data_IF_024500132198
#
_entry.id   IF_024500132198
#
_cell.length_a   1.000
_cell.length_b   1.000
_cell.length_c   1.000
_cell.angle_alpha   90.00
_cell.angle_beta   90.00
_cell.angle_gamma   90.00
#
_symmetry.space_group_name_H-M   'P 1'
#
loop_
_entity.id
_entity.type
_entity.pdbx_description
1 polymer ?
#
# COMPACT_ATOMS: atom_id res chain seq x y z
N UNK A 1 11.14 25.49 19.07
CA UNK A 1 10.30 23.75 18.47
C UNK A 1 11.10 22.77 18.57
N UNK A 2 11.34 22.18 19.12
CA UNK A 2 12.13 20.46 18.27
C UNK A 2 11.30 20.32 18.27
N UNK A 3 11.04 20.24 16.31
CA UNK A 3 11.39 18.75 15.68
C UNK A 3 12.02 17.67 15.51
N UNK A 4 11.63 17.07 16.63
CA UNK A 4 12.62 15.41 16.76
C UNK A 4 12.07 14.61 16.68
N UNK A 5 11.70 14.17 15.15
CA UNK A 5 11.11 13.06 14.39
C UNK A 5 12.10 12.83 13.48
N UNK A 6 13.07 11.77 13.97
CA UNK A 6 13.89 11.16 13.06
C UNK A 6 13.69 9.77 13.43
N UNK A 7 12.60 9.16 11.95
CA UNK A 7 12.69 7.81 12.27
C UNK A 7 13.47 6.64 12.83
N UNK A 8 12.81 5.87 13.71
CA UNK A 8 13.05 4.63 14.37
C UNK A 8 12.16 3.98 14.11
N UNK A 9 11.49 3.63 12.92
CA UNK A 9 10.60 3.01 13.08
C UNK A 9 10.73 1.23 12.27
N UNK A 10 9.46 0.74 12.59
CA UNK A 10 9.82 -1.41 12.17
C UNK A 10 10.29 -1.24 10.86
N UNK A 11 11.20 -2.51 10.76
CA UNK A 11 11.67 -2.58 9.39
C UNK A 11 10.45 -3.16 8.73
N UNK A 12 10.33 -2.62 6.92
CA UNK A 12 9.51 -3.04 6.28
C UNK A 12 8.11 -2.38 6.44
N UNK A 13 7.93 -1.46 7.53
CA UNK A 13 6.89 -0.93 7.90
C UNK A 13 6.95 0.42 7.53
N UNK A 14 5.85 0.85 6.70
CA UNK A 14 5.44 2.35 5.77
C UNK A 14 5.78 3.56 6.80
N UNK A 15 6.52 4.73 6.59
CA UNK A 15 6.97 5.42 8.42
C UNK A 15 7.38 4.77 9.14
N UNK A 16 7.95 3.75 9.27
CA UNK A 16 7.75 2.60 10.21
C UNK A 16 7.11 2.50 11.25
N UNK A 17 5.72 2.22 11.18
CA UNK A 17 4.32 2.02 11.77
C UNK A 17 3.77 0.82 11.74
N UNK A 18 3.70 -0.02 12.12
CA UNK A 18 2.81 -0.82 12.82
C UNK A 18 1.94 -1.18 13.71
N UNK A 19 0.89 -0.56 13.73
CA UNK A 19 -0.42 -0.48 14.50
C UNK A 19 -0.86 -1.47 14.46
N UNK A 20 -0.82 -2.90 13.24
CA UNK A 20 -1.61 -3.81 13.08
C UNK A 20 -2.91 -3.86 12.99
N UNK A 21 -3.63 -4.62 13.24
CA UNK A 21 -4.74 -4.90 12.72
C UNK A 21 -6.16 -4.11 13.24
N UNK A 22 -5.55 -3.14 13.77
CA UNK A 22 -6.76 -2.02 14.03
C UNK A 22 -6.63 -1.14 13.50
N UNK A 23 -5.29 -0.58 12.56
CA UNK A 23 -5.32 0.38 11.62
C UNK A 23 -6.05 0.37 10.92
N UNK A 24 -6.61 1.74 10.32
CA UNK A 24 -7.74 2.25 9.48
C UNK A 24 -7.15 2.13 8.39
N UNK A 25 -5.53 2.51 7.96
CA UNK A 25 -5.01 2.37 6.99
C UNK A 25 -4.15 1.80 6.37
N UNK A 26 -4.45 0.83 5.26
CA UNK A 26 -3.56 -0.54 5.27
C UNK A 26 -2.48 -0.21 3.95
N UNK A 27 -1.48 -0.58 3.83
CA UNK A 27 -0.35 -0.22 2.66
C UNK A 27 -0.14 -1.65 2.40
N UNK A 28 -1.12 -1.65 1.39
CA UNK A 28 -1.19 -3.37 0.69
C UNK A 28 0.17 -3.48 -0.65
N UNK A 29 1.42 -4.61 -0.15
CA UNK A 29 2.52 -4.18 -1.36
C UNK A 29 2.17 -5.09 -2.15
N UNK A 30 2.35 -4.97 -3.71
CA UNK A 30 2.37 -6.28 -4.95
C UNK A 30 3.49 -5.77 -5.88
N UNK A 31 4.00 -6.46 -5.36
CA UNK A 31 5.93 -6.20 -6.17
C UNK A 31 6.00 -7.43 -7.10
N UNK A 32 5.09 -6.82 -8.35
CA UNK A 32 4.69 -7.59 -9.71
C UNK A 32 5.03 -6.41 -10.60
N UNK A 33 5.59 -7.60 -11.90
CA UNK A 33 6.60 -6.70 -13.53
C UNK A 33 6.54 -7.48 -14.40
N UNK A 34 5.43 -8.83 -14.27
CA UNK A 34 5.63 -10.07 -15.66
C UNK A 34 5.05 -9.45 -16.81
N UNK A 35 4.34 -8.47 -16.85
CA UNK A 35 3.96 -8.00 -17.74
C UNK A 35 4.20 -6.89 -18.59
N UNK A 36 5.77 -6.56 -18.33
CA UNK A 36 6.21 -4.88 -18.49
C UNK A 36 6.73 -5.55 -19.92
N UNK A 37 6.58 -4.79 -20.89
CA UNK A 37 6.46 -4.73 -22.34
C UNK A 37 7.93 -4.34 -22.50
N UNK A 38 8.42 -3.45 -22.20
CA UNK A 38 10.05 -3.02 -22.12
C UNK A 38 11.06 -2.67 -21.15
N UNK A 39 11.08 -2.63 -19.99
CA UNK A 39 12.08 -2.83 -18.96
C UNK A 39 11.33 -3.34 -17.42
N UNK A 40 12.00 -4.45 -16.98
CA UNK A 40 11.69 -4.79 -15.66
C UNK A 40 12.46 -4.74 -14.58
N UNK A 41 11.80 -4.82 -13.35
CA UNK A 41 12.90 -4.15 -12.35
C UNK A 41 11.19 -3.28 -11.20
N UNK A 42 10.09 -2.91 -11.23
CA UNK A 42 8.93 -1.97 -10.88
C UNK A 42 8.40 -3.40 -9.66
N UNK A 43 8.58 -4.11 -9.82
CA UNK A 43 8.55 -5.38 -8.84
C UNK A 43 9.23 -4.78 -7.74
N UNK A 44 10.41 -4.45 -7.88
CA UNK A 44 11.05 -3.63 -6.33
C UNK A 44 10.38 -2.73 -6.00
N UNK A 45 10.00 -1.50 -6.77
CA UNK A 45 9.07 -0.22 -5.91
C UNK A 45 8.53 -0.52 -4.71
N UNK A 46 7.80 -1.14 -4.52
CA UNK A 46 6.98 -1.34 -3.48
C UNK A 46 7.79 -1.59 -2.22
N UNK A 47 8.88 -2.25 -1.92
CA UNK A 47 9.39 -2.24 -1.48
C UNK A 47 10.53 -1.03 -1.12
N UNK A 48 10.79 -0.78 -1.81
CA UNK A 48 11.81 0.70 -2.06
C UNK A 48 11.05 2.27 -1.52
N UNK A 49 9.77 1.80 -1.84
CA UNK A 49 8.94 3.26 -1.16
C UNK A 49 8.61 3.08 0.25
N UNK A 50 8.48 2.13 0.35
CA UNK A 50 8.68 1.55 2.41
C UNK A 50 9.62 1.72 2.87
N UNK A 51 11.22 1.41 2.66
CA UNK A 51 12.14 1.71 3.09
C UNK A 51 12.65 3.19 3.05
N UNK A 52 12.19 3.50 1.81
CA UNK A 52 12.58 5.28 1.57
C UNK A 52 12.01 5.96 2.83
N UNK A 53 10.24 5.98 3.16
CA UNK A 53 9.29 6.59 3.59
C UNK A 53 9.88 6.35 5.35
N UNK A 54 10.63 5.32 5.63
CA UNK A 54 10.89 5.10 7.07
C UNK A 54 11.54 6.64 8.04
N UNK A 55 12.45 7.56 6.68
CA UNK A 55 13.21 8.66 7.13
C UNK A 55 11.99 10.34 6.29
N UNK A 56 11.32 9.75 6.33
CA UNK A 56 10.50 10.99 5.74
C UNK A 56 10.16 12.04 7.17
N UNK A 57 9.92 13.32 6.98
CA UNK A 57 9.40 14.22 8.34
C UNK A 57 7.90 13.91 8.16
N UNK A 58 7.46 13.88 9.65
CA UNK A 58 6.04 13.46 9.71
C UNK A 58 5.08 14.84 9.58
N UNK A 59 5.70 15.74 9.72
CA UNK A 59 4.92 16.87 9.41
C UNK A 59 4.62 17.75 7.98
N UNK A 60 3.85 17.79 7.49
CA UNK A 60 3.86 19.07 6.20
C UNK A 60 3.61 19.86 6.37
N UNK A 61 4.52 20.57 6.17
CA UNK A 61 4.46 22.21 6.10
C UNK A 61 3.39 23.18 5.53
N UNK A 62 3.29 22.68 4.14
CA UNK A 62 2.28 23.12 3.21
C UNK A 62 1.08 23.05 3.73
N UNK A 63 0.41 22.10 4.32
CA UNK A 63 -1.13 21.55 4.61
C UNK A 63 -1.42 22.14 6.01
N UNK A 64 -0.04 22.01 7.11
CA UNK A 64 0.28 22.18 8.15
C UNK A 64 -0.59 21.09 8.91
N UNK A 65 -0.68 19.92 8.57
CA UNK A 65 -0.59 18.71 9.10
C UNK A 65 0.85 17.38 9.13
N UNK A 66 -0.47 16.47 9.85
CA UNK A 66 0.37 15.38 10.60
C UNK A 66 -0.08 13.76 9.79
N UNK A 67 -0.38 13.97 8.71
CA UNK A 67 -0.71 12.65 8.08
C UNK A 67 -0.59 11.09 8.53
N UNK A 68 0.14 11.26 9.84
CA UNK A 68 0.09 9.63 10.26
C UNK A 68 -0.53 9.14 11.32
N UNK A 69 -1.56 10.51 11.60
CA UNK A 69 -2.48 10.57 13.02
C UNK A 69 -3.62 9.49 12.86
N UNK A 70 -3.61 9.48 11.36
CA UNK A 70 -4.67 7.54 11.08
C UNK A 70 -3.87 6.08 11.20
N UNK A 71 -4.08 5.77 12.12
CA UNK A 71 -2.81 4.38 12.27
C UNK A 71 -3.11 3.90 10.54
N UNK A 72 -1.39 3.49 10.85
CA UNK A 72 -1.35 3.06 9.55
C UNK A 72 -0.64 1.39 9.56
N UNK A 73 -0.85 0.61 9.00
CA UNK A 73 -0.62 -0.62 9.34
C UNK A 73 0.20 -1.31 7.93
N UNK A 74 1.29 -1.98 7.38
CA UNK A 74 2.02 -2.27 6.16
C UNK A 74 1.97 -3.79 6.23
N UNK A 75 0.36 -4.45 5.34
CA UNK A 75 0.67 -5.77 5.34
C UNK A 75 1.30 -6.77 4.55
N UNK A 76 1.25 -7.31 4.63
CA UNK A 76 2.09 -8.97 3.95
C UNK A 76 2.06 -8.99 2.23
N UNK A 77 3.18 -8.54 1.60
CA UNK A 77 3.15 -8.23 0.03
C UNK A 77 2.36 -9.78 -0.63
N UNK A 78 1.24 -9.31 -1.25
CA UNK A 78 0.69 -10.37 -2.14
C UNK A 78 2.03 -10.62 -3.62
N UNK A 79 2.02 -11.88 -3.30
CA UNK A 79 3.00 -12.36 -4.46
C UNK A 79 2.35 -13.64 -5.32
N UNK A 80 2.72 -13.88 -6.54
CA UNK A 80 2.19 -14.76 -7.56
C UNK A 80 3.30 -14.25 -8.88
N UNK A 81 3.67 -15.86 -9.51
CA UNK A 81 4.71 -15.59 -10.27
C UNK A 81 3.49 -15.33 -11.69
N UNK A 82 2.13 -15.32 -11.76
CA UNK A 82 1.64 -15.59 -12.63
C UNK A 82 0.19 -14.52 -12.86
N UNK A 83 0.03 -13.44 -14.06
CA UNK A 83 -1.06 -12.40 -14.22
C UNK A 83 -2.23 -12.79 -13.80
N UNK A 84 -2.80 -13.93 -14.43
CA UNK A 84 -4.19 -14.16 -13.49
C UNK A 84 -4.42 -14.21 -11.77
N UNK A 85 -3.32 -15.15 -11.25
CA UNK A 85 -3.27 -15.74 -10.01
C UNK A 85 -3.03 -14.15 -9.37
N UNK A 86 -2.06 -13.45 -10.08
CA UNK A 86 -1.66 -12.25 -9.34
C UNK A 86 -3.22 -11.46 -8.78
N UNK A 87 -3.88 -10.98 -10.14
CA UNK A 87 -5.17 -10.11 -9.98
C UNK A 87 -6.00 -11.21 -9.20
N UNK A 88 -6.02 -12.55 -9.00
CA UNK A 88 -7.25 -12.47 -8.24
C UNK A 88 -6.87 -12.56 -6.65
N UNK A 89 -5.38 -12.74 -6.31
CA UNK A 89 -4.95 -12.67 -4.71
C UNK A 89 -5.01 -10.84 -4.44
N UNK A 90 -4.66 -10.20 -5.58
CA UNK A 90 -5.14 -8.91 -5.05
C UNK A 90 -6.35 -8.38 -4.86
N UNK A 91 -7.46 -9.09 -5.77
CA UNK A 91 -8.75 -8.85 -5.88
C UNK A 91 -9.38 -9.31 -4.36
N UNK A 92 -9.02 -10.96 -3.95
CA UNK A 92 -9.56 -11.50 -2.76
C UNK A 92 -8.80 -10.98 -1.39
N UNK A 93 -7.67 -10.70 -1.27
CA UNK A 93 -7.08 -9.25 -0.44
C UNK A 93 -8.00 -8.15 -0.15
N UNK A 94 -7.93 -7.49 -1.19
CA UNK A 94 -8.62 -6.33 -1.17
C UNK A 94 -10.10 -6.23 -0.71
N UNK A 95 -11.33 -7.45 -1.18
CA UNK A 95 -11.93 -7.50 -0.69
C UNK A 95 -12.20 -7.85 1.05
N UNK A 96 -11.15 -8.70 1.11
CA UNK A 96 -11.03 -9.05 2.27
C UNK A 96 -11.02 -8.01 3.12
N UNK A 97 -10.01 -6.53 2.61
CA UNK A 97 -9.61 -5.44 3.86
C UNK A 97 -10.57 -4.56 4.16
N UNK A 98 -11.70 -4.50 2.44
CA UNK A 98 -12.97 -3.92 2.37
C UNK A 98 -13.43 -4.19 3.82
N UNK A 99 -14.05 -5.56 3.41
CA UNK A 99 -15.00 -5.90 4.47
C UNK A 99 -14.88 -5.60 5.92
N UNK A 100 -13.57 -5.40 6.48
CA UNK A 100 -13.12 -4.97 7.59
C UNK A 100 -13.25 -3.37 7.77
N UNK A 101 -13.77 -2.46 7.09
CA UNK A 101 -13.51 -0.97 6.91
C UNK A 101 -12.49 -1.23 6.38
N UNK A 102 -11.22 -1.31 5.82
CA UNK A 102 -9.90 -0.61 5.81
C UNK A 102 -10.14 0.24 4.67
N UNK A 103 -9.14 0.94 4.49
CA UNK A 103 -8.73 2.20 3.75
C UNK A 103 -8.02 1.56 3.20
N UNK A 104 -7.59 1.43 1.76
CA UNK A 104 -6.00 0.58 1.18
C UNK A 104 -5.31 1.34 0.18
N UNK A 105 -4.01 1.46 0.28
CA UNK A 105 -3.45 1.88 -0.43
C UNK A 105 -2.71 0.99 -0.64
N UNK A 106 -2.88 0.35 -2.31
CA UNK A 106 -1.99 -0.36 -3.73
C UNK A 106 -0.60 0.12 -3.69
N UNK A 107 0.29 -0.62 -2.86
CA UNK A 107 1.76 -0.20 -3.76
C UNK A 107 2.26 -1.29 -4.68
N UNK A 108 1.57 -1.17 -6.33
CA UNK A 108 2.13 -1.85 -6.83
C UNK A 108 3.57 -1.76 -7.63
N UNK A 109 3.91 -2.76 -8.78
CA UNK A 109 4.57 -2.23 -9.66
C UNK A 109 4.48 -2.15 -11.24
N UNK A 110 3.08 -2.44 -11.72
CA UNK A 110 2.74 -3.20 -12.88
C UNK A 110 1.46 -2.45 -12.59
N UNK A 111 0.59 -2.25 -13.71
CA UNK A 111 -0.55 -1.22 -13.73
C UNK A 111 -1.52 -2.36 -13.92
N UNK A 112 -1.51 -3.78 -14.25
CA UNK A 112 -2.38 -4.61 -14.22
C UNK A 112 -3.16 -5.08 -13.19
N UNK A 113 -2.20 -5.06 -12.31
CA UNK A 113 -2.77 -5.75 -10.76
C UNK A 113 -3.77 -4.76 -10.22
N UNK A 114 -3.70 -3.19 -10.85
CA UNK A 114 -5.36 -1.98 -10.85
C UNK A 114 -6.58 -3.08 -10.80
N UNK A 115 -6.46 -4.24 -11.55
CA UNK A 115 -7.73 -4.85 -12.56
C UNK A 115 -8.77 -5.41 -11.29
N UNK A 116 -7.62 -6.19 -10.16
CA UNK A 116 -8.35 -6.75 -8.87
C UNK A 116 -8.28 -5.63 -8.17
N UNK A 117 -7.60 -4.50 -7.60
CA UNK A 117 -8.39 -3.55 -6.66
C UNK A 117 -9.84 -3.15 -7.03
N UNK A 118 -9.75 -2.27 -8.50
CA UNK A 118 -10.43 -1.96 -8.94
C UNK A 118 -11.94 -2.74 -8.56
N UNK A 119 -12.13 -4.34 -8.75
CA UNK A 119 -12.89 -5.25 -9.39
C UNK A 119 -13.58 -4.88 -7.71
N UNK A 120 -12.70 -5.49 -6.90
CA UNK A 120 -12.98 -5.60 -5.65
C UNK A 120 -13.80 -4.42 -4.70
N UNK A 121 -13.42 -2.89 -4.86
CA UNK A 121 -13.73 -1.85 -4.35
C UNK A 121 -15.44 -1.76 -5.41
N UNK A 122 -15.14 -1.47 -6.52
CA UNK A 122 -16.46 -1.96 -7.28
C UNK A 122 -17.84 -2.36 -6.85
N UNK A 123 -17.52 -4.18 -6.20
CA UNK A 123 -18.27 -4.71 -5.76
C UNK A 123 -18.83 -4.14 -4.21
N UNK A 124 -17.88 -3.44 -3.48
CA UNK A 124 -17.98 -3.68 -2.17
C UNK A 124 -19.00 -2.34 -1.88
N UNK A 125 -18.30 -0.64 -3.07
CA UNK A 125 -19.10 0.39 -2.65
C UNK A 125 -20.15 0.47 -3.68
N UNK A 126 -20.55 -0.30 -5.35
CA UNK A 126 -21.36 -0.34 -6.10
C UNK A 126 -21.43 0.47 -6.82
N UNK A 127 -21.23 1.99 -7.00
CA UNK A 127 -20.75 2.97 -7.43
C UNK A 127 -19.29 3.55 -7.16
N UNK A 128 -18.44 3.53 -8.73
CA UNK A 128 -17.29 4.35 -8.03
C UNK A 128 -16.92 5.50 -9.34
N UNK A 129 -16.08 6.41 -9.15
CA UNK A 129 -16.01 7.31 -9.68
C UNK A 129 -14.16 7.34 -10.01
N UNK A 130 -13.75 7.42 -11.05
CA UNK A 130 -11.92 7.62 -11.35
C UNK A 130 -11.45 8.98 -12.12
#
# INVERSE_FOLDING_TARGET
>A
MKISGQGRGEENCFMGMDCGEHAHIVILPVPFDKTSSYESGSHKGPIAIINAFRNIEFYDLETDTVPYRDDIHTAQPVKSGESFDMIEKVYAECKRLLQRGKFIVTLGGEHTISIGAIKAHAEHFGSLSI
#
